data_IF_781169986495
#
_entry.id   IF_781169986495
#
_cell.length_a   1.000
_cell.length_b   1.000
_cell.length_c   1.000
_cell.angle_alpha   90.00
_cell.angle_beta   90.00
_cell.angle_gamma   90.00
#
_symmetry.space_group_name_H-M   'P 1'
#
loop_
_entity.id
_entity.type
_entity.pdbx_description
1 polymer ?
#
# COMPACT_ATOMS: atom_id res chain seq x y z
N UNK A 1 -28.81 -6.26 -12.03
CA UNK A 1 -27.46 -6.97 -12.74
C UNK A 1 -26.39 -6.05 -13.12
N UNK A 2 -25.28 -6.05 -12.30
CA UNK A 2 -24.37 -5.14 -12.85
C UNK A 2 -24.11 -4.97 -14.00
N UNK A 3 -24.28 -3.44 -14.81
CA UNK A 3 -23.90 -3.28 -16.18
C UNK A 3 -22.18 -3.91 -16.23
N UNK A 4 -21.63 -4.23 -17.49
CA UNK A 4 -20.70 -4.71 -18.14
C UNK A 4 -19.33 -3.41 -17.87
N UNK A 5 -20.15 -2.18 -18.53
CA UNK A 5 -19.47 -1.07 -17.90
C UNK A 5 -19.25 -0.72 -16.67
N UNK A 6 -19.66 -1.00 -15.72
CA UNK A 6 -19.44 -0.59 -14.05
C UNK A 6 -18.41 -1.85 -13.68
N UNK A 7 -18.47 -3.17 -14.22
CA UNK A 7 -17.57 -4.19 -13.78
C UNK A 7 -16.19 -3.70 -14.69
N UNK A 8 -16.25 -2.96 -15.89
CA UNK A 8 -14.97 -2.87 -16.46
C UNK A 8 -14.33 -1.40 -16.02
N UNK A 9 -15.11 0.12 -15.52
CA UNK A 9 -14.90 0.89 -15.07
C UNK A 9 -14.13 0.07 -13.90
N UNK A 10 -14.40 -0.22 -12.70
CA UNK A 10 -14.44 -0.64 -11.83
C UNK A 10 -12.76 -1.41 -11.69
N UNK A 11 -12.85 -2.77 -12.30
CA UNK A 11 -11.63 -3.57 -12.81
C UNK A 11 -10.28 -2.55 -13.28
N UNK A 12 -10.19 -1.43 -14.12
CA UNK A 12 -9.61 -0.31 -14.69
C UNK A 12 -8.59 0.42 -13.27
N UNK A 13 -10.34 1.00 -12.51
CA UNK A 13 -9.67 1.66 -11.71
C UNK A 13 -9.04 0.63 -10.11
N UNK A 14 -9.17 -0.50 -10.22
CA UNK A 14 -8.24 -1.10 -8.90
C UNK A 14 -7.26 -0.96 -10.03
N UNK A 15 -6.94 -1.26 -11.27
CA UNK A 15 -5.21 -1.56 -11.93
C UNK A 15 -5.07 -0.77 -11.80
N UNK A 16 -5.68 0.71 -11.82
CA UNK A 16 -4.80 2.27 -11.66
C UNK A 16 -4.48 2.02 -10.73
N UNK A 17 -5.14 2.08 -9.24
CA UNK A 17 -4.67 1.87 -8.29
C UNK A 17 -3.91 0.96 -7.82
N UNK A 18 -3.92 -0.04 -8.21
CA UNK A 18 -2.99 -1.57 -8.19
C UNK A 18 -1.61 -0.60 -8.43
N UNK A 19 -1.48 -0.47 -9.51
CA UNK A 19 -0.36 0.23 -10.23
C UNK A 19 0.55 1.36 -9.49
N UNK A 20 -0.20 1.90 -9.02
CA UNK A 20 -0.12 3.83 -8.03
C UNK A 20 0.47 2.93 -6.69
N UNK A 21 0.08 2.10 -5.92
CA UNK A 21 0.33 1.46 -4.79
C UNK A 21 1.86 0.63 -5.08
N UNK A 22 1.93 -0.06 -6.30
CA UNK A 22 2.96 -0.67 -6.66
C UNK A 22 4.36 0.31 -6.84
N UNK A 23 4.24 1.74 -7.60
CA UNK A 23 5.08 2.41 -7.55
C UNK A 23 5.57 3.07 -6.04
N UNK A 24 4.87 3.13 -5.39
CA UNK A 24 4.97 3.96 -4.16
C UNK A 24 6.02 2.76 -3.28
N UNK A 25 5.18 1.76 -3.63
CA UNK A 25 6.17 0.33 -2.47
C UNK A 25 7.70 0.28 -3.11
N UNK A 26 7.34 0.07 -4.24
CA UNK A 26 9.32 0.80 -4.95
C UNK A 26 9.73 1.69 -4.72
N UNK A 27 9.28 2.76 -4.60
CA UNK A 27 9.92 3.96 -4.26
C UNK A 27 10.84 4.15 -2.31
N UNK A 28 9.13 3.44 -1.80
CA UNK A 28 9.23 2.81 -0.24
C UNK A 28 10.72 1.92 -0.49
N UNK A 29 10.59 0.85 -0.75
CA UNK A 29 11.40 -0.33 -0.51
C UNK A 29 12.92 0.15 -0.85
N UNK A 30 13.01 1.06 -2.36
CA UNK A 30 14.20 1.75 -2.45
C UNK A 30 15.20 3.10 -1.71
N UNK A 31 14.56 3.46 -1.37
CA UNK A 31 14.75 4.70 -0.34
C UNK A 31 15.12 4.06 0.97
N UNK A 32 14.98 3.02 1.31
CA UNK A 32 15.56 2.25 2.46
C UNK A 32 17.05 2.24 1.88
N UNK A 33 17.69 1.87 1.05
CA UNK A 33 18.90 1.71 0.98
C UNK A 33 19.49 2.97 1.07
N UNK A 34 18.94 4.15 1.20
CA UNK A 34 19.72 5.30 1.69
C UNK A 34 20.16 5.50 2.98
N UNK A 35 19.79 4.36 3.51
CA UNK A 35 20.12 4.29 5.11
C UNK A 35 21.40 3.92 5.37
N UNK A 36 22.32 2.96 3.98
CA UNK A 36 23.63 2.13 4.11
C UNK A 36 24.48 3.54 3.90
N UNK A 37 24.11 4.70 3.56
CA UNK A 37 25.12 6.10 3.53
C UNK A 37 24.99 6.63 5.02
N UNK A 38 26.33 7.29 4.88
CA UNK A 38 26.29 7.89 6.19
C UNK A 38 25.33 9.66 6.32
N UNK A 39 24.32 9.49 5.90
CA UNK A 39 23.53 10.60 5.89
C UNK A 39 23.36 11.53 7.34
N UNK A 40 23.10 12.59 7.45
CA UNK A 40 23.25 13.56 8.56
C UNK A 40 22.20 13.45 9.50
N UNK A 41 22.04 13.26 10.61
CA UNK A 41 21.22 12.69 11.53
C UNK A 41 19.50 13.63 11.24
N UNK A 42 19.26 14.32 11.03
CA UNK A 42 18.07 15.02 10.67
C UNK A 42 17.41 14.36 9.50
N UNK A 43 18.29 13.93 8.57
CA UNK A 43 17.71 13.57 6.72
C UNK A 43 17.48 12.04 7.65
N UNK A 44 18.34 11.64 8.15
CA UNK A 44 17.60 9.90 8.93
C UNK A 44 16.23 10.12 9.40
N UNK A 45 16.39 11.09 10.00
CA UNK A 45 14.71 11.48 11.06
C UNK A 45 13.68 11.41 9.98
N UNK A 46 14.14 12.34 9.28
CA UNK A 46 12.72 12.87 7.91
C UNK A 46 12.94 11.97 7.23
N UNK A 47 13.43 10.86 7.06
CA UNK A 47 13.83 9.88 5.57
C UNK A 47 12.57 8.50 6.23
N UNK A 48 13.17 8.54 7.83
CA UNK A 48 12.81 7.29 8.47
C UNK A 48 10.71 7.35 9.07
N UNK A 49 10.59 8.73 9.24
CA UNK A 49 9.63 9.38 9.02
C UNK A 49 8.57 8.78 8.26
N UNK A 50 8.96 9.54 6.64
CA UNK A 50 8.50 9.67 5.38
C UNK A 50 8.08 8.00 5.16
N UNK A 51 8.89 7.26 5.29
CA UNK A 51 9.06 5.57 5.35
C UNK A 51 8.26 4.99 5.96
N UNK A 52 8.17 4.95 7.50
CA UNK A 52 7.21 4.73 8.33
C UNK A 52 5.79 4.87 7.98
N UNK A 53 5.84 6.12 7.71
CA UNK A 53 4.66 7.02 7.42
C UNK A 53 3.62 6.38 5.96
N UNK A 54 4.46 6.28 4.75
CA UNK A 54 4.10 6.19 3.55
C UNK A 54 3.64 4.34 3.42
N UNK A 55 4.92 3.31 4.15
CA UNK A 55 4.24 1.83 4.53
C UNK A 55 3.05 1.85 5.27
N UNK A 56 2.79 2.48 6.08
CA UNK A 56 1.51 2.35 7.28
C UNK A 56 0.21 2.55 6.36
N UNK A 57 0.35 3.65 5.84
CA UNK A 57 -0.43 3.84 4.34
C UNK A 57 -1.01 3.54 3.53
N UNK A 58 0.31 2.91 2.87
CA UNK A 58 0.35 2.07 1.78
C UNK A 58 -0.24 0.33 1.93
N UNK A 59 -0.56 0.00 3.23
CA UNK A 59 -0.52 -1.21 3.85
C UNK A 59 -2.26 -1.24 3.94
N UNK A 60 -2.57 -0.08 4.46
CA UNK A 60 -4.00 0.35 4.74
C UNK A 60 -4.65 0.49 3.73
N UNK A 61 -4.50 1.30 2.41
CA UNK A 61 -4.68 1.23 1.11
C UNK A 61 -5.01 0.45 0.68
N UNK A 62 -4.02 -0.90 0.51
CA UNK A 62 -4.38 -2.24 -0.21
C UNK A 62 -5.04 -2.88 0.38
N UNK A 63 -5.73 -2.91 1.60
CA UNK A 63 -6.62 -3.49 2.64
C UNK A 63 -8.03 -2.96 2.01
N UNK A 64 -8.43 -1.57 2.18
CA UNK A 64 -9.43 -1.18 1.94
C UNK A 64 -9.58 -1.21 0.31
N UNK A 65 -8.36 -1.76 -0.41
CA UNK A 65 -8.72 -1.83 -2.10
C UNK A 65 -9.38 -3.43 -2.50
N UNK A 66 -8.59 -4.40 -1.63
CA UNK A 66 -9.16 -5.46 -1.28
C UNK A 66 -10.17 -5.65 -0.90
N UNK A 67 -11.29 -5.19 0.61
CA UNK A 67 -11.91 -5.23 0.44
C UNK A 67 -13.31 -4.82 -0.48
N UNK A 68 -12.63 -3.47 -0.80
CA UNK A 68 -13.70 -2.87 -1.72
C UNK A 68 -14.22 -3.68 -3.59
N UNK A 69 -12.84 -4.23 -3.43
CA UNK A 69 -12.72 -5.24 -4.45
C UNK A 69 -13.65 -6.76 -4.17
N UNK A 70 -13.78 -7.34 -3.16
CA UNK A 70 -14.26 -8.29 -2.55
C UNK A 70 -16.24 -7.65 -2.94
N UNK A 71 -16.21 -6.65 -2.36
CA UNK A 71 -17.64 -5.64 -2.45
C UNK A 71 -18.05 -5.08 -3.71
N UNK A 72 -17.02 -5.75 -4.89
CA UNK A 72 -17.37 -5.12 -6.28
C UNK A 72 -17.95 -3.41 -5.99
N UNK A 73 -16.86 -3.12 -5.20
CA UNK A 73 -17.27 -1.50 -5.91
C UNK A 73 -15.63 -0.69 -6.02
N UNK A 74 -16.03 0.60 -6.55
CA UNK A 74 -14.89 1.56 -6.88
C UNK A 74 -14.17 1.42 -6.06
N UNK A 75 -12.57 1.35 -6.65
CA UNK A 75 -11.47 1.60 -5.65
C UNK A 75 -11.48 3.09 -5.10
N UNK A 76 -11.20 2.99 -3.73
CA UNK A 76 -11.17 4.35 -2.55
C UNK A 76 -9.48 4.77 -2.79
N UNK A 77 -9.35 5.98 -3.13
CA UNK A 77 -8.03 6.39 -3.01
C UNK A 77 -7.69 6.94 -1.78
N UNK A 78 -7.15 6.48 -0.69
CA UNK A 78 -7.46 7.16 0.44
C UNK A 78 -6.98 8.29 0.60
N UNK A 79 -5.30 9.06 0.44
CA UNK A 79 -4.83 10.04 0.75
C UNK A 79 -5.58 11.10 0.49
N UNK A 80 -6.63 10.80 -0.61
CA UNK A 80 -7.76 12.19 -1.15
C UNK A 80 -9.11 11.85 -0.75
N UNK A 81 -9.55 10.80 0.04
CA UNK A 81 -10.63 10.34 0.72
C UNK A 81 -11.49 11.47 1.64
N UNK A 82 -10.62 11.88 2.49
CA UNK A 82 -11.36 12.37 3.39
C UNK A 82 -11.54 13.76 2.87
N UNK A 83 -10.68 14.04 2.10
CA UNK A 83 -11.03 15.45 1.76
C UNK A 83 -12.26 15.62 0.94
N UNK A 84 -12.87 14.77 0.12
CA UNK A 84 -14.26 14.65 -0.46
C UNK A 84 -15.44 14.65 0.11
N UNK A 85 -15.59 14.97 1.18
CA UNK A 85 -16.79 15.23 2.20
C UNK A 85 -16.71 16.43 2.82
N UNK A 86 -17.82 17.16 3.61
CA UNK A 86 -17.90 18.14 3.88
C UNK A 86 -17.83 17.45 5.79
N UNK A 87 -17.59 18.19 6.61
CA UNK A 87 -17.68 18.19 8.01
C UNK A 87 -18.73 17.94 8.28
N UNK A 88 -20.23 18.10 7.98
CA UNK A 88 -21.52 17.84 8.17
C UNK A 88 -22.20 16.67 7.27
N UNK A 89 -21.15 15.88 6.28
CA UNK A 89 -21.80 15.11 5.64
C UNK A 89 -20.87 13.40 6.29
N UNK A 90 -21.71 12.30 6.77
CA UNK A 90 -21.93 11.28 6.87
C UNK A 90 -20.66 10.32 5.99
N UNK A 91 -19.55 10.02 6.58
CA UNK A 91 -18.97 9.26 5.47
C UNK A 91 -18.95 7.59 5.27
N UNK A 92 -19.38 7.19 4.00
CA UNK A 92 -19.81 6.40 3.82
C UNK A 92 -19.83 4.95 3.98
N UNK A 93 -17.92 4.69 4.28
CA UNK A 93 -17.67 3.55 4.67
C UNK A 93 -17.21 3.48 5.97
N UNK A 94 -18.05 2.62 6.89
CA UNK A 94 -17.97 2.76 8.37
C UNK A 94 -16.20 2.45 9.14
N UNK A 95 -15.75 1.46 7.63
CA UNK A 95 -14.28 1.54 8.55
C UNK A 95 -13.59 3.01 8.62
N UNK A 96 -13.72 3.70 8.09
CA UNK A 96 -13.36 4.71 7.43
C UNK A 96 -13.82 6.06 8.34
N UNK A 97 -14.57 5.64 9.34
CA UNK A 97 -15.44 6.70 9.66
C UNK A 97 -14.54 6.95 10.83
N UNK A 98 -14.45 7.83 10.96
CA UNK A 98 -13.42 7.72 12.76
C UNK A 98 -14.28 8.14 14.09
N UNK A 99 -15.95 8.65 13.92
CA UNK A 99 -16.79 8.61 14.79
C UNK A 99 -17.20 6.60 15.26
N UNK A 100 -16.77 6.26 14.43
CA UNK A 100 -16.97 4.41 14.26
C UNK A 100 -15.97 3.57 14.54
N UNK A 101 -14.83 4.12 14.48
CA UNK A 101 -13.41 3.02 14.23
C UNK A 101 -12.42 3.88 14.65
N UNK A 102 -11.95 3.13 15.68
CA UNK A 102 -10.27 4.04 16.01
C UNK A 102 -9.07 3.64 15.03
N UNK A 103 -9.47 2.55 13.93
CA UNK A 103 -8.26 2.53 13.05
C UNK A 103 -8.63 3.68 11.86
N UNK A 104 -10.18 3.80 12.15
CA UNK A 104 -10.38 5.10 10.84
C UNK A 104 -9.70 6.58 11.69
N UNK A 105 -9.72 6.86 12.77
CA UNK A 105 -8.47 7.39 13.61
C UNK A 105 -7.45 8.05 13.37
N UNK A 106 -6.99 6.57 13.43
CA UNK A 106 -5.09 6.26 12.65
C UNK A 106 -4.94 6.72 11.20
N UNK A 107 -5.99 6.25 10.97
CA UNK A 107 -6.31 6.80 8.76
C UNK A 107 -6.40 8.39 9.12
N UNK A 108 -6.94 8.36 9.80
CA UNK A 108 -6.87 10.39 9.67
C UNK A 108 -6.15 10.93 9.75
N UNK A 109 -5.42 10.50 10.83
CA UNK A 109 -4.18 11.43 11.17
C UNK A 109 -2.85 10.93 9.87
N UNK A 110 -2.83 9.50 9.82
CA UNK A 110 -1.95 9.45 8.79
C UNK A 110 -2.22 10.04 7.30
N UNK A 111 -3.29 10.65 6.93
CA UNK A 111 -3.61 10.90 5.57
C UNK A 111 -3.25 12.65 6.00
N UNK A 112 -3.68 13.41 7.32
CA UNK A 112 -3.45 14.68 7.36
C UNK A 112 -2.14 14.85 7.43
N UNK A 113 -1.05 13.93 8.87
CA UNK A 113 -0.57 14.21 8.68
C UNK A 113 1.13 13.73 7.27
N UNK A 114 0.60 13.49 5.95
CA UNK A 114 1.64 13.25 4.84
C UNK A 114 0.99 12.94 4.06
N UNK A 115 -0.08 11.94 4.11
CA UNK A 115 -0.63 11.23 2.69
C UNK A 115 -1.17 11.90 1.69
N UNK A 116 -1.64 13.44 1.01
CA UNK A 116 -0.83 14.10 0.05
C UNK A 116 0.12 14.01 -0.88
N UNK A 117 0.73 14.62 0.45
CA UNK A 117 2.11 14.69 -0.27
C UNK A 117 3.36 13.50 -0.42
N UNK A 118 3.64 12.90 0.37
CA UNK A 118 4.32 11.47 0.31
C UNK A 118 3.77 10.30 -0.59
N UNK A 119 2.98 9.99 -0.23
CA UNK A 119 2.41 9.37 -1.36
C UNK A 119 2.71 9.52 -3.09
N UNK A 120 2.06 10.80 -3.46
CA UNK A 120 3.25 11.62 -4.69
C UNK A 120 4.17 11.16 -5.13
N UNK A 121 5.04 11.99 -3.64
CA UNK A 121 6.24 11.81 -4.20
C UNK A 121 6.89 10.51 -4.14
N UNK A 122 6.56 9.42 -3.41
CA UNK A 122 7.11 7.95 -3.49
C UNK A 122 6.41 7.37 -4.64
N UNK A 123 5.39 7.84 -5.36
CA UNK A 123 4.95 7.15 -6.64
C UNK A 123 5.55 7.58 -7.76
N UNK A 124 5.95 8.70 -7.77
CA UNK A 124 6.76 9.30 -9.05
C UNK A 124 8.22 9.08 -8.93
N UNK A 125 8.78 8.83 -7.65
CA UNK A 125 10.23 8.44 -7.19
C UNK A 125 9.87 6.45 -7.94
N UNK A 126 9.60 5.83 -7.40
CA UNK A 126 8.87 4.92 -7.70
C UNK A 126 8.69 4.47 -9.00
N UNK A 127 8.11 5.17 -9.82
CA UNK A 127 7.81 4.96 -10.93
C UNK A 127 9.07 5.32 -11.67
N UNK A 128 9.73 5.91 -11.71
CA UNK A 128 11.24 6.54 -12.28
C UNK A 128 11.96 5.10 -12.40
N UNK A 129 12.25 5.01 -11.02
CA UNK A 129 12.91 3.29 -10.70
C UNK A 129 12.50 2.15 -11.70
N UNK A 130 11.06 2.18 -11.41
CA UNK A 130 10.60 1.08 -12.28
C UNK A 130 11.06 0.95 -13.72
N UNK A 131 10.93 1.85 -14.68
CA UNK A 131 11.52 2.68 -15.75
C UNK A 131 13.36 2.25 -15.84
N UNK A 132 13.58 2.43 -15.19
CA UNK A 132 14.98 2.24 -15.35
C UNK A 132 15.49 0.76 -15.12
N UNK A 133 14.82 0.25 -14.27
CA UNK A 133 14.64 -1.58 -14.30
C UNK A 133 14.40 -2.06 -14.84
N UNK A 134 13.20 -1.47 -16.03
CA UNK A 134 12.93 -1.98 -17.09
C UNK A 134 13.54 -2.11 -18.45
N UNK A 135 14.14 -1.00 -18.05
CA UNK A 135 15.31 -1.02 -19.17
C UNK A 135 16.46 -1.52 -19.25
N UNK A 136 16.68 -1.91 -18.04
CA UNK A 136 18.31 -2.48 -17.59
C UNK A 136 18.04 -3.83 -17.70
N UNK A 137 17.08 -4.38 -17.97
CA UNK A 137 16.46 -5.69 -17.95
C UNK A 137 16.29 -5.50 -19.42
N UNK A 138 15.52 -4.88 -20.42
CA UNK A 138 15.80 -4.46 -21.83
C UNK A 138 17.23 -5.13 -22.27
N UNK A 139 18.46 -4.13 -21.89
CA UNK A 139 19.05 -4.14 -22.28
C UNK A 139 20.06 -5.86 -21.90
N UNK A 140 19.90 -6.50 -20.71
CA UNK A 140 20.88 -7.09 -20.06
C UNK A 140 19.60 -8.62 -19.15
N UNK A 141 18.68 -9.48 -20.17
CA UNK A 141 17.67 -10.04 -19.78
C UNK A 141 18.00 -11.13 -18.65
N UNK A 142 19.47 -11.70 -18.74
CA UNK A 142 19.83 -12.05 -17.38
C UNK A 142 19.65 -11.94 -15.86
N UNK A 143 19.20 -10.45 -15.90
CA UNK A 143 18.40 -9.72 -14.74
C UNK A 143 17.59 -10.37 -14.05
N UNK A 144 16.13 -10.31 -15.13
CA UNK A 144 15.45 -11.51 -14.45
C UNK A 144 15.83 -12.54 -14.11
N UNK A 145 16.26 -13.11 -14.31
CA UNK A 145 17.11 -14.45 -13.30
C UNK A 145 17.15 -14.21 -12.06
N UNK A 146 17.64 -13.03 -12.30
CA UNK A 146 18.72 -12.92 -10.79
C UNK A 146 17.62 -12.30 -9.89
N UNK A 147 17.13 -11.47 -10.49
CA UNK A 147 15.54 -10.84 -9.39
C UNK A 147 14.48 -12.18 -9.68
N UNK A 148 14.36 -13.34 -10.50
CA UNK A 148 13.77 -14.86 -10.13
C UNK A 148 14.19 -15.71 -8.86
N UNK A 149 15.21 -15.69 -8.59
CA UNK A 149 16.54 -16.10 -7.74
C UNK A 149 16.28 -15.78 -6.52
N UNK A 150 16.33 -14.70 -6.39
CA UNK A 150 16.14 -13.26 -4.91
C UNK A 150 14.67 -13.89 -4.77
N UNK A 151 13.54 -13.46 -5.65
CA UNK A 151 12.24 -13.96 -4.82
C UNK A 151 11.97 -15.89 -4.53
N UNK A 152 12.71 -16.39 -5.32
CA UNK A 152 12.50 -17.83 -4.73
C UNK A 152 13.28 -18.28 -3.45
N UNK A 153 14.39 -17.19 -3.37
CA UNK A 153 14.97 -17.55 -2.19
C UNK A 153 13.97 -17.04 -0.84
N UNK A 154 13.75 -15.79 -1.08
CA UNK A 154 12.78 -14.78 0.20
C UNK A 154 10.83 -14.70 -0.27
N UNK A 155 10.53 -15.38 -1.11
CA UNK A 155 8.95 -15.98 -0.99
C UNK A 155 8.80 -17.45 0.01
N UNK A 156 9.28 -18.49 0.23
CA UNK A 156 9.46 -19.37 1.25
C UNK A 156 9.06 -19.06 2.17
N UNK A 157 10.36 -18.32 2.91
CA UNK A 157 9.95 -18.26 4.68
C UNK A 157 8.83 -16.93 4.47
N UNK A 158 8.46 -15.84 3.70
CA UNK A 158 7.63 -15.07 3.96
C UNK A 158 6.19 -15.97 3.60
N UNK A 159 6.10 -17.24 2.70
CA UNK A 159 4.58 -17.32 2.85
C UNK A 159 4.40 -18.16 4.08
N UNK A 160 5.49 -18.93 4.49
CA UNK A 160 5.62 -19.55 5.89
C UNK A 160 5.19 -19.02 6.98
N UNK A 161 5.89 -17.46 7.58
CA UNK A 161 5.31 -16.31 8.10
C UNK A 161 3.17 -15.98 8.27
N UNK A 162 2.91 -15.76 6.78
CA UNK A 162 1.90 -16.04 6.45
C UNK A 162 1.26 -17.10 7.15
N UNK A 163 1.33 -17.98 7.14
CA UNK A 163 0.54 -19.06 7.09
C UNK A 163 0.87 -19.25 8.42
N UNK A 164 1.61 -18.67 9.15
CA UNK A 164 1.95 -19.30 10.82
C UNK A 164 1.20 -17.77 11.31
N UNK A 165 0.54 -16.84 11.03
CA UNK A 165 0.06 -15.83 11.49
C UNK A 165 -1.65 -16.58 10.84
N UNK A 166 -2.02 -16.83 10.06
CA UNK A 166 -3.12 -17.44 9.66
C UNK A 166 -3.68 -18.64 10.37
N UNK A 167 -2.78 -19.20 11.02
CA UNK A 167 -3.00 -20.50 11.96
C UNK A 167 -3.66 -20.09 13.27
N UNK A 168 -2.38 -18.93 13.87
CA UNK A 168 -2.61 -18.29 15.36
C UNK A 168 -3.96 -17.77 15.19
N UNK A 169 -4.10 -16.55 13.78
CA UNK A 169 -5.57 -16.22 14.17
C UNK A 169 -6.23 -16.90 14.54
N UNK A 170 -7.02 -18.03 13.48
CA UNK A 170 -8.04 -19.06 13.20
C UNK A 170 -7.89 -19.50 15.25
N UNK A 171 -6.67 -19.54 15.81
CA UNK A 171 -6.65 -20.14 17.28
C UNK A 171 -7.04 -19.22 18.39
N UNK A 172 -6.82 -18.13 17.73
CA UNK A 172 -6.99 -17.07 18.85
C UNK A 172 -8.41 -16.87 18.74
N UNK A 173 -8.96 -16.83 17.65
CA UNK A 173 -10.77 -16.56 17.82
C UNK A 173 -11.74 -18.22 17.74
N UNK A 174 -11.07 -19.24 17.83
CA UNK A 174 -11.27 -20.55 18.06
C UNK A 174 -11.23 -20.38 20.08
N UNK A 175 -10.30 -19.89 20.39
CA UNK A 175 -10.37 -20.11 22.05
C UNK A 175 -11.00 -19.05 22.28
N UNK A 176 -11.64 -18.16 22.23
CA UNK A 176 -12.58 -16.47 22.31
C UNK A 176 -13.65 -17.05 22.57
N UNK A 177 -13.92 -17.68 21.32
CA UNK A 177 -15.67 -18.43 21.39
C UNK A 177 -15.85 -19.94 22.29
N UNK A 178 -15.12 -20.59 22.79
CA UNK A 178 -15.28 -21.84 23.79
C UNK A 178 -14.72 -21.31 24.96
#
# INVERSE_FOLDING_TARGET
>A
MVSSKKVLEGTLGHFALFMLNFFVLVGVIESLQLFTENLPFLNTLLLGYMLIHTFSLLSIQLGIQILELIRIRMPTFLPTYYFKFSDEETIPIPLLDPTKSKLAVLIIILVISGGPVLYPIFAIYGFFLTQAHLLIIALEPAVILEYFGIFLNWMPPIIAFIVAIVILSIVAVEFRHV
#
